data_IF_076641078553
#
_entry.id   IF_076641078553
#
_cell.length_a   1.000
_cell.length_b   1.000
_cell.length_c   1.000
_cell.angle_alpha   90.00
_cell.angle_beta   90.00
_cell.angle_gamma   90.00
#
_symmetry.space_group_name_H-M   'P 1'
#
loop_
_entity.id
_entity.type
_entity.pdbx_description
1 polymer ?
#
# COMPACT_ATOMS: atom_id res chain seq x y z
N UNK A 1 -26.29 7.34 -29.60
CA UNK A 1 -26.64 8.40 -28.43
C UNK A 1 -25.90 8.14 -27.40
N UNK A 2 -24.85 8.69 -27.13
CA UNK A 2 -23.81 8.65 -25.71
C UNK A 2 -25.00 8.44 -24.45
N UNK A 3 -25.04 7.16 -23.97
CA UNK A 3 -25.70 7.42 -22.72
C UNK A 3 -25.20 8.00 -21.69
N UNK A 4 -26.03 9.31 -20.73
CA UNK A 4 -25.35 9.92 -19.86
C UNK A 4 -25.12 9.12 -18.65
N UNK A 5 -23.64 9.21 -18.44
CA UNK A 5 -23.08 8.26 -17.35
C UNK A 5 -22.58 9.19 -16.28
N UNK A 6 -23.85 8.71 -15.36
CA UNK A 6 -23.12 9.61 -13.97
C UNK A 6 -21.58 9.09 -13.49
N UNK A 7 -21.09 9.64 -12.98
CA UNK A 7 -19.66 9.00 -12.25
C UNK A 7 -19.34 9.52 -10.88
N UNK A 8 -19.26 9.06 -10.14
CA UNK A 8 -18.46 9.63 -8.52
C UNK A 8 -17.24 9.79 -8.33
N UNK A 9 -17.04 11.00 -7.96
CA UNK A 9 -15.15 10.92 -7.41
C UNK A 9 -14.95 9.85 -6.20
N UNK A 10 -13.95 9.98 -5.88
CA UNK A 10 -13.68 9.16 -4.61
C UNK A 10 -13.89 10.38 -3.24
N UNK A 11 -14.76 9.63 -1.94
CA UNK A 11 -14.55 10.85 -1.20
C UNK A 11 -13.43 11.41 -0.56
N UNK A 12 -13.66 12.43 0.14
CA UNK A 12 -12.76 13.12 1.03
C UNK A 12 -12.99 12.80 2.00
N UNK A 13 -11.71 12.76 2.86
CA UNK A 13 -11.29 12.28 4.39
C UNK A 13 -12.18 12.85 5.11
N UNK A 14 -12.82 14.33 5.30
CA UNK A 14 -14.04 14.46 5.95
C UNK A 14 -15.27 13.94 5.74
N UNK A 15 -15.62 13.72 4.35
CA UNK A 15 -16.69 12.52 4.23
C UNK A 15 -16.76 11.15 4.45
N UNK A 16 -15.42 10.54 4.72
CA UNK A 16 -15.38 9.15 4.98
C UNK A 16 -15.38 9.34 6.95
N UNK A 17 -14.97 10.40 7.56
CA UNK A 17 -14.73 10.72 8.84
C UNK A 17 -16.33 10.73 9.04
N UNK A 18 -17.12 11.33 8.95
CA UNK A 18 -18.44 11.96 9.27
C UNK A 18 -19.73 10.85 8.97
N UNK A 19 -18.88 9.44 8.15
CA UNK A 19 -19.85 8.19 8.07
C UNK A 19 -20.06 7.45 9.64
N UNK A 20 -20.65 7.12 9.82
CA UNK A 20 -20.73 5.68 10.78
C UNK A 20 -19.88 4.64 9.93
N UNK A 21 -19.65 3.35 11.10
CA UNK A 21 -18.94 2.27 11.09
C UNK A 21 -19.68 1.16 10.16
N UNK A 22 -21.25 1.07 10.53
CA UNK A 22 -22.41 0.16 9.82
C UNK A 22 -22.44 1.45 8.17
N UNK A 23 -22.40 1.93 7.56
CA UNK A 23 -22.71 2.72 6.44
C UNK A 23 -20.82 1.99 5.26
N UNK A 24 -19.71 1.78 6.10
CA UNK A 24 -18.67 1.72 5.71
C UNK A 24 -18.65 0.14 5.84
N UNK A 25 -19.19 -0.77 6.24
CA UNK A 25 -19.41 -2.13 6.46
C UNK A 25 -20.41 -2.57 5.27
N UNK A 26 -21.15 -1.89 4.94
CA UNK A 26 -22.15 -1.75 4.16
C UNK A 26 -21.74 -1.46 2.38
N UNK A 27 -20.75 -0.43 2.48
CA UNK A 27 -19.59 -0.59 1.81
C UNK A 27 -18.66 -1.67 1.15
N UNK A 28 -19.02 -2.97 1.67
CA UNK A 28 -18.17 -4.16 1.63
C UNK A 28 -16.77 -4.23 2.70
N UNK A 29 -16.72 -3.12 3.11
CA UNK A 29 -15.53 -3.18 3.99
C UNK A 29 -14.91 -3.97 5.52
N UNK A 30 -15.90 -4.91 5.62
CA UNK A 30 -15.76 -5.76 6.44
C UNK A 30 -14.99 -5.23 7.93
N UNK A 31 -14.41 -6.21 8.23
CA UNK A 31 -12.87 -5.97 9.68
C UNK A 31 -12.51 -4.58 9.25
N UNK A 32 -11.84 -4.11 8.20
CA UNK A 32 -11.65 -2.75 7.70
C UNK A 32 -11.96 -1.56 7.97
N UNK A 33 -13.51 -1.26 8.15
CA UNK A 33 -14.11 -0.29 8.46
C UNK A 33 -13.50 0.41 9.62
N UNK A 34 -13.34 0.03 10.75
CA UNK A 34 -12.79 0.64 12.00
C UNK A 34 -11.92 1.44 11.48
N UNK A 35 -10.58 0.78 11.39
CA UNK A 35 -9.32 1.26 10.73
C UNK A 35 -9.69 2.33 9.29
N UNK A 36 -10.17 2.20 8.65
CA UNK A 36 -10.33 3.32 7.58
C UNK A 36 -11.27 4.41 8.28
N UNK A 37 -11.96 4.50 8.85
CA UNK A 37 -12.64 5.45 9.91
C UNK A 37 -12.16 6.29 11.01
N UNK A 38 -11.53 5.25 11.71
CA UNK A 38 -10.27 5.89 12.20
C UNK A 38 -9.28 6.93 11.42
N UNK A 39 -8.59 6.52 10.61
CA UNK A 39 -7.72 7.19 9.78
C UNK A 39 -8.13 8.42 9.30
N UNK A 40 -9.71 8.44 8.51
CA UNK A 40 -10.18 9.55 8.12
C UNK A 40 -10.41 10.43 9.12
N UNK A 41 -10.71 10.17 10.46
CA UNK A 41 -10.75 11.45 11.44
C UNK A 41 -9.59 11.38 11.71
N UNK A 42 -8.41 10.73 11.95
CA UNK A 42 -7.34 11.49 12.14
C UNK A 42 -7.01 12.34 11.27
N UNK A 43 -6.68 11.94 10.16
CA UNK A 43 -6.79 13.17 8.63
C UNK A 43 -7.59 14.60 8.70
N UNK A 44 -9.23 14.11 9.02
CA UNK A 44 -9.89 15.35 8.95
C UNK A 44 -10.19 16.05 10.27
N UNK A 45 -9.64 15.43 11.48
CA UNK A 45 -9.35 16.20 12.57
C UNK A 45 -7.70 16.70 12.41
N UNK A 46 -7.05 17.01 11.70
CA UNK A 46 -5.32 17.37 11.29
C UNK A 46 -4.97 16.71 12.24
N UNK A 47 -4.79 15.85 13.27
CA UNK A 47 -3.89 15.11 13.38
C UNK A 47 -2.52 13.90 12.71
N UNK A 48 -3.11 13.65 11.42
CA UNK A 48 -2.49 13.38 10.82
C UNK A 48 -2.47 14.15 9.29
N UNK A 49 -1.26 14.35 8.96
CA UNK A 49 -1.05 15.36 8.22
C UNK A 49 -0.43 14.72 6.91
N UNK A 50 -1.53 14.20 5.23
CA UNK A 50 -0.97 13.96 4.41
C UNK A 50 0.22 14.93 3.57
N UNK A 51 0.11 15.50 3.59
CA UNK A 51 1.05 16.61 2.82
C UNK A 51 2.31 16.14 3.33
N UNK A 52 2.81 16.36 4.67
CA UNK A 52 3.68 16.01 5.56
C UNK A 52 4.76 14.62 4.97
N UNK A 53 4.44 14.24 4.34
CA UNK A 53 4.56 12.83 4.11
C UNK A 53 6.07 12.77 2.65
N UNK A 54 5.18 14.00 1.84
CA UNK A 54 6.28 14.61 0.78
C UNK A 54 7.70 14.71 1.34
N UNK A 55 7.49 15.51 2.76
CA UNK A 55 9.29 16.34 2.72
C UNK A 55 9.82 15.56 3.74
N UNK A 56 9.27 13.61 4.10
CA UNK A 56 10.11 12.88 4.78
C UNK A 56 10.93 11.98 3.78
N UNK A 57 11.92 11.75 4.38
CA UNK A 57 13.02 10.23 3.87
C UNK A 57 11.51 9.61 3.77
N UNK A 58 12.20 8.23 2.93
CA UNK A 58 11.35 6.70 2.89
C UNK A 58 11.38 6.31 3.91
N UNK A 59 12.07 6.32 4.99
CA UNK A 59 12.12 5.45 6.33
C UNK A 59 10.87 6.37 7.36
N UNK A 60 11.25 7.42 6.99
CA UNK A 60 10.58 8.17 8.12
C UNK A 60 9.20 8.30 7.69
N UNK A 61 8.85 8.32 6.61
CA UNK A 61 7.22 8.57 5.93
C UNK A 61 6.74 7.08 6.19
N UNK A 62 7.39 5.96 5.73
CA UNK A 62 6.58 4.74 5.94
C UNK A 62 6.33 4.48 7.42
N UNK A 63 7.13 4.99 8.62
CA UNK A 63 7.39 4.84 10.15
C UNK A 63 6.21 5.65 10.35
N UNK A 64 5.99 7.19 9.78
CA UNK A 64 4.82 8.06 10.21
C UNK A 64 3.83 6.98 9.96
N UNK A 65 3.07 6.64 8.31
CA UNK A 65 1.99 5.82 7.75
C UNK A 65 1.75 4.84 8.76
N UNK A 66 2.84 4.26 9.34
CA UNK A 66 2.24 3.03 10.35
C UNK A 66 1.99 3.25 11.34
N UNK A 67 1.54 4.70 11.82
CA UNK A 67 0.78 4.91 13.25
C UNK A 67 -0.82 4.74 12.56
N UNK A 68 -1.10 4.79 11.36
CA UNK A 68 -2.25 5.14 11.12
C UNK A 68 -2.71 3.68 11.44
N UNK A 69 -3.53 2.98 12.11
CA UNK A 69 -4.51 1.50 12.72
C UNK A 69 -4.64 0.68 11.26
N UNK A 70 -4.22 -0.21 11.29
CA UNK A 70 -4.56 -0.94 10.18
C UNK A 70 -3.32 -0.85 8.55
N UNK A 71 -2.54 0.28 9.00
CA UNK A 71 -1.61 0.17 8.04
C UNK A 71 -0.17 -0.35 8.49
N UNK A 72 0.34 -1.72 7.84
CA UNK A 72 1.62 -2.58 8.39
C UNK A 72 2.15 -1.96 6.88
N UNK A 73 3.39 -2.45 7.11
CA UNK A 73 4.78 -2.43 6.30
C UNK A 73 4.51 -2.33 4.92
N UNK A 74 3.78 -3.53 4.41
CA UNK A 74 3.06 -3.85 2.86
C UNK A 74 2.62 -2.83 2.43
N UNK A 75 1.55 -1.77 3.43
CA UNK A 75 0.32 -0.89 2.91
C UNK A 75 1.20 0.29 2.99
N UNK A 76 2.00 0.45 3.82
CA UNK A 76 2.86 1.79 3.60
C UNK A 76 3.74 1.86 2.36
N UNK A 77 4.50 0.50 2.29
CA UNK A 77 5.09 0.70 1.15
C UNK A 77 4.17 1.30 -0.34
N UNK A 78 3.02 0.78 -0.01
CA UNK A 78 1.90 0.99 -1.56
C UNK A 78 1.73 2.22 -1.77
N UNK A 79 1.42 2.58 -0.53
CA UNK A 79 0.97 4.08 -0.69
C UNK A 79 2.36 4.90 -1.04
N UNK A 80 3.16 4.83 -0.40
CA UNK A 80 4.50 5.74 -0.28
C UNK A 80 4.77 5.27 -2.04
N UNK A 81 4.64 4.22 -2.47
CA UNK A 81 4.98 3.95 -3.94
C UNK A 81 4.11 4.52 -5.06
N UNK A 82 2.98 3.98 -4.98
CA UNK A 82 2.06 4.59 -5.85
C UNK A 82 1.51 6.29 -5.01
N UNK A 83 1.21 6.63 -4.30
CA UNK A 83 0.49 8.19 -4.11
C UNK A 83 1.48 9.03 -3.90
N UNK A 84 3.00 8.79 -3.41
CA UNK A 84 3.90 9.73 -3.13
C UNK A 84 5.03 9.92 -4.19
N UNK A 85 5.56 8.60 -4.83
CA UNK A 85 6.57 8.60 -5.73
C UNK A 85 7.74 8.04 -5.17
N UNK A 86 8.00 7.37 -3.94
CA UNK A 86 9.06 6.85 -3.46
C UNK A 86 9.40 5.62 -4.35
N UNK A 87 10.56 6.05 -5.56
CA UNK A 87 10.83 5.09 -6.57
C UNK A 87 11.46 3.83 -5.80
N UNK A 88 12.14 4.08 -4.43
CA UNK A 88 12.71 2.89 -3.44
C UNK A 88 11.89 2.20 -2.72
N UNK A 89 10.70 2.48 -2.80
CA UNK A 89 9.15 1.19 -1.87
C UNK A 89 9.36 0.08 -2.68
N UNK A 90 9.52 -0.72 -1.93
CA UNK A 90 9.47 -2.61 -2.35
C UNK A 90 8.22 -3.53 -1.71
N UNK A 91 6.73 -2.85 -2.43
CA UNK A 91 5.96 -3.84 -1.27
C UNK A 91 5.85 -5.05 -1.42
N UNK A 92 6.70 -5.79 -0.17
CA UNK A 92 6.24 -7.16 -0.49
C UNK A 92 5.26 -7.90 0.65
N UNK A 93 4.66 -8.36 -0.74
CA UNK A 93 3.09 -9.02 -0.61
C UNK A 93 3.10 -10.86 -0.74
N UNK A 94 1.68 -11.67 -0.71
CA UNK A 94 2.55 -13.15 -1.23
C UNK A 94 3.15 -13.36 -2.28
N UNK A 95 2.35 -12.78 -3.63
CA UNK A 95 3.09 -12.45 -4.99
C UNK A 95 4.31 -12.12 -5.11
N UNK A 96 5.18 -11.11 -4.48
CA UNK A 96 6.45 -10.68 -4.59
C UNK A 96 7.30 -11.53 -3.84
N UNK A 97 6.40 -12.46 -2.79
CA UNK A 97 7.39 -13.22 -1.76
C UNK A 97 7.33 -14.53 -2.29
N UNK A 98 6.34 -14.98 -3.43
CA UNK A 98 6.81 -16.15 -4.40
C UNK A 98 7.51 -16.29 -5.39
N UNK A 99 7.05 -14.67 -6.38
CA UNK A 99 8.24 -14.04 -6.94
C UNK A 99 9.54 -14.31 -6.49
N UNK A 100 10.37 -13.83 -5.44
CA UNK A 100 11.34 -13.67 -4.78
C UNK A 100 11.86 -14.85 -4.47
N UNK A 101 11.10 -16.16 -4.00
CA UNK A 101 11.42 -17.43 -3.89
C UNK A 101 11.51 -17.91 -5.21
N UNK A 102 11.02 -17.74 -5.97
CA UNK A 102 10.95 -18.91 -7.57
C UNK A 102 12.08 -18.51 -8.26
N UNK A 103 12.25 -17.00 -8.21
CA UNK A 103 13.50 -15.93 -9.17
C UNK A 103 14.62 -15.95 -8.69
N UNK A 104 14.99 -15.61 -7.39
CA UNK A 104 16.04 -15.56 -6.72
C UNK A 104 16.74 -16.74 -5.84
N UNK A 105 15.26 -17.35 -5.14
CA UNK A 105 16.02 -18.30 -4.06
C UNK A 105 15.31 -20.15 -4.45
N UNK A 106 15.34 -20.37 -6.10
CA UNK A 106 14.99 -21.56 -6.50
C UNK A 106 15.51 -22.98 -6.24
N UNK A 107 16.68 -22.84 -5.49
CA UNK A 107 17.62 -23.98 -4.63
C UNK A 107 16.89 -24.58 -3.56
N UNK A 108 16.68 -22.88 -2.75
CA UNK A 108 16.36 -23.27 -1.29
C UNK A 108 15.22 -22.42 -0.94
N UNK A 109 13.80 -22.50 0.04
CA UNK A 109 13.33 -21.98 0.85
C UNK A 109 13.83 -20.58 1.34
N UNK A 110 13.63 -19.53 1.05
CA UNK A 110 14.61 -18.39 2.03
C UNK A 110 13.21 -18.16 3.15
N UNK A 111 13.94 -17.50 4.48
CA UNK A 111 12.84 -16.95 5.13
C UNK A 111 12.20 -15.65 4.80
N UNK A 112 11.05 -15.54 5.61
CA UNK A 112 10.92 -13.85 5.08
C UNK A 112 11.53 -12.68 5.36
N UNK A 113 12.53 -12.38 6.46
CA UNK A 113 13.26 -11.80 6.77
C UNK A 113 14.38 -11.89 6.19
N UNK A 114 14.67 -13.35 5.16
CA UNK A 114 15.68 -13.04 3.67
C UNK A 114 15.43 -12.52 2.69
N UNK A 115 13.99 -12.45 2.03
CA UNK A 115 13.24 -12.21 1.60
C UNK A 115 13.55 -10.95 1.59
N UNK A 116 13.33 -10.26 2.74
CA UNK A 116 12.56 -8.56 2.74
C UNK A 116 13.84 -7.60 2.99
N UNK A 117 15.13 -8.45 3.74
CA UNK A 117 16.73 -8.16 3.41
C UNK A 117 17.03 -7.73 2.28
N UNK A 118 16.59 -9.13 1.48
CA UNK A 118 17.02 -9.52 0.13
C UNK A 118 16.85 -8.41 -0.98
N UNK A 119 15.04 -7.83 -1.04
CA UNK A 119 14.32 -6.72 -1.55
C UNK A 119 15.06 -5.44 -1.44
N UNK A 120 15.09 -5.38 0.09
CA UNK A 120 15.86 -3.89 0.67
C UNK A 120 17.30 -3.13 -0.12
N UNK A 121 18.33 -4.38 -0.51
CA UNK A 121 19.48 -4.46 -0.90
C UNK A 121 19.95 -4.82 -2.57
N UNK A 122 18.89 -5.75 -2.89
CA UNK A 122 19.56 -6.36 -4.39
C UNK A 122 19.19 -5.34 -5.64
N UNK A 123 17.68 -4.46 -5.72
CA UNK A 123 17.03 -3.22 -6.64
C UNK A 123 17.66 -2.23 -6.88
N UNK A 124 18.36 -1.33 -5.45
CA UNK A 124 18.87 -0.34 -5.93
C UNK A 124 17.76 0.80 -5.75
N UNK A 125 17.74 1.72 -6.10
CA UNK A 125 17.36 2.54 -6.06
C UNK A 125 15.60 2.94 -6.58
N UNK A 126 16.01 2.07 -7.60
CA UNK A 126 14.37 2.05 -8.28
C UNK A 126 13.89 1.28 -7.90
N UNK A 127 13.74 -0.23 -7.01
CA UNK A 127 13.16 -1.00 -6.32
C UNK A 127 11.98 -1.04 -6.65
N UNK A 128 10.67 -0.40 -6.50
CA UNK A 128 10.13 0.22 -6.97
C UNK A 128 9.37 -0.57 -8.14
N UNK A 129 9.96 -0.17 -8.87
CA UNK A 129 10.02 -0.07 -11.03
C UNK A 129 10.10 -2.01 -10.31
N UNK A 130 11.09 -2.37 -10.34
CA UNK A 130 11.32 -4.03 -10.25
C UNK A 130 10.26 -4.35 -9.49
N UNK A 131 9.56 -4.03 -8.58
CA UNK A 131 8.63 -4.65 -7.48
C UNK A 131 7.19 -4.91 -8.48
N UNK A 132 7.01 -3.80 -9.72
CA UNK A 132 5.95 -3.84 -10.03
C UNK A 132 5.88 -5.11 -11.32
N UNK A 133 7.10 -4.78 -12.18
CA UNK A 133 7.17 -5.99 -12.92
C UNK A 133 7.39 -7.39 -12.49
N UNK A 134 7.41 -7.46 -11.10
CA UNK A 134 7.42 -8.63 -11.09
C UNK A 134 6.28 -9.41 -10.21
N UNK A 135 5.35 -8.33 -9.84
CA UNK A 135 4.07 -8.16 -9.49
C UNK A 135 3.39 -8.78 -10.75
N UNK A 136 3.48 -8.06 -11.56
CA UNK A 136 2.89 -7.98 -12.78
C UNK A 136 2.88 -9.20 -13.79
N UNK A 137 4.71 -9.98 -14.29
CA UNK A 137 5.06 -11.24 -14.06
C UNK A 137 3.93 -12.63 -13.92
N UNK A 138 4.10 -12.26 -12.31
CA UNK A 138 3.57 -13.26 -11.81
C UNK A 138 2.03 -13.64 -10.76
N UNK A 139 1.35 -12.42 -11.76
CA UNK A 139 -0.22 -12.42 -11.91
C UNK A 139 -0.68 -12.58 -13.32
N UNK A 140 0.11 -12.35 -14.32
CA UNK A 140 -0.03 -12.79 -15.83
C UNK A 140 0.22 -14.11 -16.32
N UNK A 141 1.52 -14.36 -15.98
CA UNK A 141 1.81 -15.78 -15.92
C UNK A 141 0.71 -16.73 -16.02
N UNK A 142 0.63 -17.35 -17.25
CA UNK A 142 -0.57 -18.32 -17.70
C UNK A 142 0.26 -19.69 -17.33
N UNK A 143 -0.70 -20.48 -16.31
CA UNK A 143 -0.37 -21.88 -15.88
C UNK A 143 0.04 -22.47 -16.88
#
# INVERSE_FOLDING_TARGET
AVADRRYNSFPSAQRIAAATEAELRDCKMGFRAPSLLAAARQIADGRFDLEKLRALDYAAARAELMRLRGVGGKIADCVLLFGYGFDSAFPVDVWIERALQQLYFPRRRASEKRLRRFAATHFGPHAGYAQQYLFHYMRTKKK
#
